data_IF_536941197686
#
_entry.id   IF_536941197686
#
_cell.length_a   1.000
_cell.length_b   1.000
_cell.length_c   1.000
_cell.angle_alpha   90.00
_cell.angle_beta   90.00
_cell.angle_gamma   90.00
#
_symmetry.space_group_name_H-M   'P 1'
#
loop_
_entity.id
_entity.type
_entity.pdbx_description
1 polymer ?
#
# COMPACT_ATOMS: atom_id res chain seq x y z
N UNK A 1 -19.46 -1.60 47.22
CA UNK A 1 -18.37 -0.68 46.43
C UNK A 1 -17.50 -1.56 46.36
N UNK A 2 -17.43 -2.67 45.24
CA UNK A 2 -16.06 -3.41 45.32
C UNK A 2 -15.37 -2.43 44.06
N UNK A 3 -14.72 -2.09 44.57
CA UNK A 3 -13.06 -1.62 43.52
C UNK A 3 -12.81 -3.17 43.44
N UNK A 4 -12.91 -3.26 41.78
CA UNK A 4 -12.25 -3.78 41.05
C UNK A 4 -11.01 -3.50 40.43
N UNK A 5 -10.08 -3.56 41.25
CA UNK A 5 -8.61 -3.11 40.92
C UNK A 5 -8.23 -4.53 40.26
N UNK A 6 -8.44 -4.49 38.66
CA UNK A 6 -7.74 -4.94 38.28
C UNK A 6 -6.59 -4.85 37.07
N UNK A 7 -5.50 -5.05 37.39
CA UNK A 7 -4.17 -5.27 36.20
C UNK A 7 -4.42 -5.35 35.43
N UNK A 8 -4.56 -3.53 34.79
CA UNK A 8 -4.78 -3.92 33.17
C UNK A 8 -3.56 -4.60 32.63
N UNK A 9 -3.14 -5.41 31.80
CA UNK A 9 -2.30 -6.04 31.22
C UNK A 9 -1.92 -5.25 30.19
N UNK A 10 -1.18 -4.49 30.75
CA UNK A 10 -0.22 -3.15 29.95
C UNK A 10 0.44 -4.11 28.71
N UNK A 11 0.56 -3.65 27.95
CA UNK A 11 1.66 -4.04 26.48
C UNK A 11 2.93 -3.15 26.20
N UNK A 12 3.65 -2.88 26.78
CA UNK A 12 5.14 -1.98 26.65
C UNK A 12 4.09 -0.76 26.95
N UNK A 13 3.59 -1.05 28.24
CA UNK A 13 3.20 -0.11 29.65
C UNK A 13 1.65 0.93 28.86
N UNK A 14 1.58 0.92 27.61
CA UNK A 14 0.35 1.08 26.91
C UNK A 14 -1.25 -0.12 27.34
N UNK A 15 -2.38 0.63 27.99
CA UNK A 15 -3.83 -0.23 27.49
C UNK A 15 -3.73 -0.69 26.53
N UNK A 16 -4.46 -1.57 26.40
CA UNK A 16 -5.19 -2.16 25.26
C UNK A 16 -5.72 -1.30 24.42
N UNK A 17 -6.70 -0.53 24.80
CA UNK A 17 -7.63 0.15 24.09
C UNK A 17 -6.92 1.27 23.64
N UNK A 18 -5.78 1.46 24.19
CA UNK A 18 -4.51 2.94 23.56
C UNK A 18 -3.91 2.67 22.22
N UNK A 19 -3.60 1.49 22.81
CA UNK A 19 -2.65 0.50 21.43
C UNK A 19 -3.89 0.38 20.41
N UNK A 20 -4.93 -0.23 20.16
CA UNK A 20 -5.70 -0.39 19.32
C UNK A 20 -6.30 0.76 18.85
N UNK A 21 -6.81 2.17 19.88
CA UNK A 21 -6.88 3.28 19.08
C UNK A 21 -5.48 4.27 18.21
N UNK A 22 -4.36 3.78 18.58
CA UNK A 22 -3.39 4.64 17.79
C UNK A 22 -3.52 3.88 16.64
N UNK A 23 -3.45 2.57 16.80
CA UNK A 23 -3.99 1.75 15.42
C UNK A 23 -4.63 2.36 14.44
N UNK A 24 -5.90 2.10 14.85
CA UNK A 24 -6.87 2.78 14.32
C UNK A 24 -6.91 4.17 13.48
N UNK A 25 -5.96 4.93 14.89
CA UNK A 25 -5.25 6.27 14.14
C UNK A 25 -4.51 6.33 12.48
N UNK A 26 -3.44 5.53 12.90
CA UNK A 26 -2.43 5.16 11.47
C UNK A 26 -3.03 4.66 10.46
N UNK A 27 -4.52 3.62 10.57
CA UNK A 27 -5.05 2.82 9.72
C UNK A 27 -5.35 3.98 8.92
N UNK A 28 -6.75 4.94 9.44
CA UNK A 28 -7.46 6.31 8.67
C UNK A 28 -7.06 7.02 8.35
N UNK A 29 -5.53 7.60 8.54
CA UNK A 29 -4.25 8.39 7.85
C UNK A 29 -3.87 7.66 6.82
N UNK A 30 -3.26 6.90 6.83
CA UNK A 30 -2.87 6.20 5.44
C UNK A 30 -4.12 5.51 4.67
N UNK A 31 -5.20 5.46 5.06
CA UNK A 31 -6.02 5.36 3.90
C UNK A 31 -6.63 6.47 3.18
N UNK A 32 -6.59 7.71 3.72
CA UNK A 32 -6.69 9.11 3.70
C UNK A 32 -5.81 9.50 2.44
N UNK A 33 -4.72 9.42 3.11
CA UNK A 33 -3.21 10.00 2.16
C UNK A 33 -3.86 8.52 0.81
N UNK A 34 -3.68 7.49 0.84
CA UNK A 34 -3.87 6.40 -0.15
C UNK A 34 -5.05 7.53 -1.38
N UNK A 35 -6.36 7.14 -0.63
CA UNK A 35 -7.04 7.99 -1.27
C UNK A 35 -6.97 9.78 -2.64
N UNK A 36 -5.92 10.17 -1.82
CA UNK A 36 -5.91 11.49 -2.30
C UNK A 36 -4.65 11.29 -3.35
N UNK A 37 -3.88 9.83 -2.96
CA UNK A 37 -3.07 9.37 -4.05
C UNK A 37 -3.40 8.72 -5.36
N UNK A 38 -4.82 8.00 -5.04
CA UNK A 38 -5.28 7.71 -6.34
C UNK A 38 -6.51 8.78 -7.13
N UNK A 39 -6.53 9.67 -6.05
CA UNK A 39 -7.38 10.97 -7.27
C UNK A 39 -6.39 11.34 -8.01
N UNK A 40 -4.93 11.74 -7.67
CA UNK A 40 -3.96 12.89 -8.29
C UNK A 40 -3.90 11.97 -9.85
N UNK A 41 -4.10 10.39 -9.85
CA UNK A 41 -4.20 9.69 -11.19
C UNK A 41 -5.30 9.34 -11.70
N UNK A 42 -6.85 9.45 -11.15
CA UNK A 42 -7.68 9.88 -11.61
C UNK A 42 -7.99 10.75 -12.65
N UNK A 43 -8.38 10.37 -13.84
CA UNK A 43 -8.65 11.22 -15.49
C UNK A 43 -9.94 11.56 -15.10
N UNK A 44 -11.10 10.61 -15.32
CA UNK A 44 -12.19 10.96 -15.75
C UNK A 44 -12.95 9.04 -15.57
N UNK A 45 -14.11 9.26 -15.14
CA UNK A 45 -14.71 8.12 -14.73
C UNK A 45 -14.78 7.52 -16.12
N UNK A 46 -14.98 7.81 -17.87
CA UNK A 46 -15.12 7.39 -19.06
C UNK A 46 -13.67 6.13 -19.30
N UNK A 47 -12.61 7.05 -18.66
CA UNK A 47 -11.06 6.80 -18.92
C UNK A 47 -10.47 5.60 -17.68
N UNK A 48 -11.25 5.30 -16.93
CA UNK A 48 -10.54 5.27 -15.47
C UNK A 48 -10.41 3.54 -16.19
N UNK A 49 -9.95 3.04 -16.99
CA UNK A 49 -9.35 1.63 -16.99
C UNK A 49 -8.75 0.49 -15.93
N UNK A 50 -7.97 1.69 -15.04
CA UNK A 50 -7.16 1.25 -14.10
C UNK A 50 -8.18 0.72 -12.64
N UNK A 51 -9.15 1.16 -12.60
CA UNK A 51 -10.13 1.30 -11.73
C UNK A 51 -9.57 2.35 -10.44
N UNK A 52 -8.79 2.92 -10.64
CA UNK A 52 -8.74 4.13 -9.55
C UNK A 52 -10.38 4.24 -8.61
N UNK A 53 -10.85 4.13 -9.11
CA UNK A 53 -12.42 4.94 -8.35
C UNK A 53 -12.71 3.74 -7.66
N UNK A 54 -12.33 1.97 -7.44
CA UNK A 54 -12.79 1.04 -6.88
C UNK A 54 -11.51 0.92 -6.01
N UNK A 55 -10.47 1.38 -5.84
CA UNK A 55 -9.82 1.56 -5.10
C UNK A 55 -9.58 2.74 -3.88
N UNK A 56 -10.16 4.19 -4.76
CA UNK A 56 -10.25 5.33 -3.58
C UNK A 56 -11.76 4.56 -2.76
N UNK A 57 -12.91 4.15 -3.62
CA UNK A 57 -13.71 3.46 -2.44
C UNK A 57 -13.10 2.57 -1.39
N UNK A 58 -12.21 1.50 -1.85
CA UNK A 58 -12.08 0.69 -0.46
C UNK A 58 -11.41 1.37 0.24
N UNK A 59 -10.45 2.21 -0.36
CA UNK A 59 -9.36 2.94 1.06
C UNK A 59 -10.53 3.82 1.77
N UNK A 60 -12.05 4.49 1.45
CA UNK A 60 -12.74 5.19 1.90
C UNK A 60 -13.27 3.81 3.36
N UNK A 61 -13.85 2.65 2.66
CA UNK A 61 -14.53 1.72 3.46
C UNK A 61 -13.18 1.66 5.03
N UNK A 62 -12.01 1.88 4.11
CA UNK A 62 -11.49 0.41 5.50
C UNK A 62 -11.11 2.23 6.19
N UNK A 63 -11.00 3.66 6.01
CA UNK A 63 -10.49 4.31 6.91
C UNK A 63 -12.12 4.17 7.27
N UNK A 64 -13.31 4.20 7.10
CA UNK A 64 -14.98 4.30 7.72
C UNK A 64 -14.45 3.31 8.52
N UNK A 65 -13.92 2.10 8.05
CA UNK A 65 -14.03 0.85 9.45
C UNK A 65 -13.48 1.22 10.80
N UNK A 66 -12.06 1.63 10.27
CA UNK A 66 -11.48 2.23 12.23
C UNK A 66 -11.85 3.42 12.58
N UNK A 67 -12.65 4.29 11.30
CA UNK A 67 -12.83 5.38 12.48
C UNK A 67 -14.17 5.05 13.57
N UNK A 68 -15.00 3.63 12.78
CA UNK A 68 -15.46 3.21 13.48
C UNK A 68 -15.33 2.74 15.06
N UNK A 69 -14.33 1.68 14.46
CA UNK A 69 -13.35 1.22 15.70
C UNK A 69 -12.69 2.13 17.15
N UNK A 70 -12.29 3.05 16.16
CA UNK A 70 -11.55 4.26 16.71
C UNK A 70 -12.89 5.14 18.24
N UNK A 71 -13.98 4.92 17.76
CA UNK A 71 -14.79 5.88 18.37
C UNK A 71 -15.01 5.03 20.33
N UNK A 72 -14.79 3.41 20.18
CA UNK A 72 -15.15 3.00 21.34
C UNK A 72 -13.68 3.03 21.88
N UNK A 73 -12.66 2.60 21.31
CA UNK A 73 -11.40 2.83 21.88
C UNK A 73 -11.47 4.02 22.47
N UNK A 74 -11.41 5.57 22.02
CA UNK A 74 -11.62 6.67 22.04
C UNK A 74 -12.07 7.52 23.24
N UNK A 75 -13.33 6.28 23.74
CA UNK A 75 -14.27 6.32 24.83
C UNK A 75 -13.89 5.72 26.13
N UNK A 76 -12.89 5.20 26.05
CA UNK A 76 -12.09 4.19 26.99
C UNK A 76 -10.96 4.98 27.43
N UNK A 77 -10.13 4.97 25.96
CA UNK A 77 -8.58 5.12 26.38
C UNK A 77 -8.63 7.10 26.49
N UNK A 78 -9.36 7.83 26.42
CA UNK A 78 -9.11 9.26 26.16
C UNK A 78 -10.57 9.76 26.77
N UNK A 79 -11.22 10.78 25.73
CA UNK A 79 -12.79 11.25 26.40
C UNK A 79 -14.22 10.92 25.36
N UNK A 80 -15.29 11.61 25.70
CA UNK A 80 -15.61 11.63 25.00
C UNK A 80 -16.01 12.18 23.57
N UNK A 81 -15.40 13.39 23.69
CA UNK A 81 -15.40 14.62 22.62
C UNK A 81 -14.31 13.93 21.62
N UNK A 82 -13.43 13.35 21.51
CA UNK A 82 -12.12 12.84 20.87
C UNK A 82 -13.41 11.33 20.17
N UNK A 83 -14.04 10.32 21.36
CA UNK A 83 -14.63 9.95 20.81
C UNK A 83 -16.48 10.45 19.99
N UNK A 84 -16.35 11.39 20.04
CA UNK A 84 -17.86 12.35 19.29
C UNK A 84 -17.22 12.84 17.91
N UNK A 85 -15.82 12.98 17.99
CA UNK A 85 -14.89 13.22 16.72
C UNK A 85 -14.95 12.62 15.64
N UNK A 86 -13.95 11.44 15.83
CA UNK A 86 -14.08 10.17 15.31
C UNK A 86 -15.47 9.43 14.65
N UNK A 87 -16.40 10.10 15.49
CA UNK A 87 -17.63 9.45 14.78
C UNK A 87 -18.22 10.69 13.76
N UNK A 88 -18.51 11.77 14.10
CA UNK A 88 -18.36 13.16 13.00
C UNK A 88 -17.46 12.79 11.62
N UNK A 89 -15.85 12.05 11.81
CA UNK A 89 -15.49 12.09 10.84
C UNK A 89 -15.75 10.94 9.97
N UNK A 90 -16.01 9.64 10.76
CA UNK A 90 -16.18 8.29 10.28
C UNK A 90 -17.91 8.87 8.71
N UNK A 91 -18.80 9.69 9.61
CA UNK A 91 -19.97 9.58 9.11
C UNK A 91 -19.90 10.96 7.75
N UNK A 92 -18.74 11.29 7.70
CA UNK A 92 -18.50 12.22 6.87
C UNK A 92 -17.59 11.29 5.60
N UNK A 93 -16.72 10.64 5.90
CA UNK A 93 -16.02 9.69 5.16
C UNK A 93 -17.20 8.74 4.18
N UNK A 94 -18.31 8.34 5.48
CA UNK A 94 -19.06 6.88 4.82
C UNK A 94 -20.45 8.01 3.31
N UNK A 95 -20.50 9.20 4.10
CA UNK A 95 -21.01 10.68 3.05
C UNK A 95 -20.24 10.95 1.56
N UNK A 96 -19.07 10.84 2.13
CA UNK A 96 -18.28 11.13 0.44
C UNK A 96 -18.10 9.38 -0.23
N UNK A 97 -17.65 8.54 0.45
CA UNK A 97 -17.37 7.35 -0.60
C UNK A 97 -19.03 6.94 -1.08
N UNK A 98 -19.89 7.03 -0.15
CA UNK A 98 -21.81 6.99 -1.29
C UNK A 98 -21.56 8.39 -2.19
N UNK A 99 -21.62 9.65 -2.17
CA UNK A 99 -21.68 10.18 -3.18
C UNK A 99 -20.55 9.75 -4.52
N UNK A 100 -19.56 9.75 -4.30
CA UNK A 100 -18.49 8.66 -5.11
C UNK A 100 -19.21 7.60 -5.82
N UNK A 101 -19.54 6.93 -5.28
CA UNK A 101 -20.60 5.85 -5.61
C UNK A 101 -21.69 6.25 -6.52
N UNK A 102 -22.49 7.13 -6.69
CA UNK A 102 -23.72 7.06 -7.08
C UNK A 102 -23.87 8.80 -7.71
N UNK A 103 -22.54 9.43 -8.30
CA UNK A 103 -22.60 10.75 -8.71
C UNK A 103 -21.36 10.87 -9.01
N UNK A 104 -21.33 11.11 -10.77
CA UNK A 104 -19.76 11.46 -11.26
C UNK A 104 -19.04 12.61 -10.83
N UNK A 105 -18.00 11.94 -9.92
CA UNK A 105 -16.71 12.51 -9.28
C UNK A 105 -15.49 13.15 -10.56
N UNK A 106 -15.32 14.55 -10.50
CA UNK A 106 -14.32 14.39 -10.67
C UNK A 106 -12.79 14.53 -9.98
N UNK A 107 -12.03 14.98 -10.77
CA UNK A 107 -10.60 14.57 -10.07
C UNK A 107 -10.49 15.42 -8.79
N UNK A 108 -10.35 17.29 -9.13
CA UNK A 108 -10.32 17.90 -8.37
C UNK A 108 -11.58 18.17 -7.29
N UNK A 109 -12.27 17.80 -7.34
CA UNK A 109 -13.66 17.57 -6.58
C UNK A 109 -13.21 16.90 -5.54
N UNK A 110 -12.53 15.32 -5.78
CA UNK A 110 -12.01 14.32 -5.16
C UNK A 110 -11.31 14.89 -4.28
N UNK A 111 -10.38 15.39 -4.60
CA UNK A 111 -8.94 15.88 -3.99
C UNK A 111 -9.51 16.65 -2.96
N UNK A 112 -10.61 17.84 -3.46
CA UNK A 112 -10.86 18.55 -2.35
C UNK A 112 -11.32 18.04 -1.35
N UNK A 113 -12.39 17.06 -1.51
CA UNK A 113 -13.35 16.97 -0.35
C UNK A 113 -12.45 15.61 0.36
N UNK A 114 -11.76 15.16 -0.45
CA UNK A 114 -10.32 14.27 1.07
C UNK A 114 -9.78 15.10 1.80
N UNK A 115 -9.24 16.23 0.91
CA UNK A 115 -8.11 16.92 2.22
C UNK A 115 -9.22 17.73 3.35
N UNK A 116 -10.54 18.08 2.79
CA UNK A 116 -11.52 18.51 4.11
C UNK A 116 -11.08 17.11 5.01
N UNK A 117 -11.20 16.30 4.59
CA UNK A 117 -11.17 15.15 5.84
C UNK A 117 -9.88 14.63 6.61
N UNK A 118 -9.02 14.83 5.56
CA UNK A 118 -7.60 14.90 5.91
C UNK A 118 -7.80 15.75 7.34
N UNK A 119 -7.87 17.15 6.95
CA UNK A 119 -7.68 18.37 8.08
C UNK A 119 -8.69 18.24 9.29
N UNK A 120 -9.99 17.53 8.58
CA UNK A 120 -10.48 17.37 10.25
C UNK A 120 -9.94 15.94 10.80
N UNK A 121 -9.22 15.35 10.15
CA UNK A 121 -8.91 14.14 10.98
C UNK A 121 -7.72 15.03 11.87
N UNK A 122 -6.54 15.62 11.53
CA UNK A 122 -5.29 16.03 11.61
C UNK A 122 -5.43 16.96 12.89
N UNK A 123 -6.81 17.74 12.88
CA UNK A 123 -6.92 19.14 13.73
C UNK A 123 -7.38 18.10 15.18
N UNK A 124 -7.82 16.59 15.61
CA UNK A 124 -8.10 16.25 16.60
C UNK A 124 -6.75 15.69 16.66
N UNK A 125 -5.91 15.30 15.77
CA UNK A 125 -4.70 14.12 16.12
C UNK A 125 -3.37 14.78 15.43
N UNK A 126 -2.93 15.67 16.41
CA UNK A 126 -1.83 16.36 16.23
C UNK A 126 -0.54 15.88 15.74
N UNK A 127 -0.07 14.66 15.73
CA UNK A 127 0.96 13.50 15.75
C UNK A 127 1.04 13.56 14.12
N UNK A 128 -0.24 13.86 13.38
CA UNK A 128 -0.19 13.72 12.08
C UNK A 128 -0.25 14.47 11.50
N UNK A 129 -0.39 15.96 12.37
CA UNK A 129 -0.85 17.14 11.38
C UNK A 129 0.44 17.59 10.23
N UNK A 130 0.01 17.13 8.99
CA UNK A 130 1.25 17.42 8.15
C UNK A 130 1.21 18.81 7.66
N UNK A 131 0.11 19.38 7.74
CA UNK A 131 0.40 21.09 7.91
C UNK A 131 1.42 21.82 7.61
N UNK A 132 2.28 21.55 8.63
CA UNK A 132 3.75 21.36 9.52
C UNK A 132 4.73 21.11 8.62
N UNK A 133 4.27 19.91 7.84
CA UNK A 133 5.55 19.31 7.00
C UNK A 133 6.14 20.08 6.31
N UNK A 134 7.00 21.00 6.10
CA UNK A 134 7.61 21.64 5.06
C UNK A 134 7.25 21.81 3.54
N UNK A 135 7.20 20.05 2.85
CA UNK A 135 7.11 19.53 1.94
C UNK A 135 5.67 18.77 1.15
N UNK A 136 4.72 19.25 2.65
CA UNK A 136 3.31 19.46 2.33
C UNK A 136 2.17 20.43 2.64
N UNK A 137 3.34 21.81 3.09
CA UNK A 137 2.56 22.76 3.63
C UNK A 137 0.64 23.19 2.89
N UNK A 138 -0.03 24.01 3.55
CA UNK A 138 -1.23 24.28 3.30
C UNK A 138 -1.65 24.66 1.91
N UNK A 139 -2.29 24.01 0.95
CA UNK A 139 -2.72 24.39 0.00
C UNK A 139 -3.16 25.80 -0.13
N UNK A 140 -4.11 26.23 1.09
CA UNK A 140 -4.39 27.77 1.10
C UNK A 140 -3.29 28.69 1.14
N UNK A 141 -2.08 28.46 2.28
CA UNK A 141 -0.77 29.59 2.58
C UNK A 141 -0.32 29.25 0.78
N UNK A 142 0.16 28.29 0.59
CA UNK A 142 0.58 27.98 -0.90
C UNK A 142 0.32 28.71 -2.08
N UNK A 143 -1.58 28.80 -2.78
CA UNK A 143 -2.12 29.46 -3.34
C UNK A 143 -2.26 30.60 -2.78
N UNK A 144 -1.92 31.51 -1.15
CA UNK A 144 -2.42 32.71 -1.11
C UNK A 144 -0.90 33.47 -1.29
N UNK A 145 0.54 32.63 -1.11
CA UNK A 145 1.87 32.84 -1.59
C UNK A 145 1.57 32.65 -3.05
N UNK A 146 1.34 31.99 -3.99
CA UNK A 146 1.34 32.23 -5.41
C UNK A 146 0.60 33.45 -5.59
N UNK A 147 -0.35 33.28 -4.96
CA UNK A 147 -1.31 35.05 -5.45
C UNK A 147 -0.60 36.10 -5.09
N UNK A 148 0.08 35.93 -4.32
CA UNK A 148 1.22 36.90 -3.62
C UNK A 148 1.99 37.54 -4.57
N UNK A 149 2.84 36.33 -4.74
CA UNK A 149 4.15 35.96 -5.93
C UNK A 149 3.79 36.35 -7.10
N UNK A 150 2.59 35.95 -7.65
CA UNK A 150 1.42 36.29 -8.97
C UNK A 150 1.76 38.43 -9.25
N UNK A 151 0.85 38.46 -7.41
CA UNK A 151 0.55 40.13 -7.48
C UNK A 151 1.67 40.85 -7.78
N UNK A 152 3.17 40.10 -6.91
CA UNK A 152 4.63 41.01 -7.21
C UNK A 152 5.50 40.97 -8.24
N UNK A 153 5.22 39.94 -9.17
CA UNK A 153 5.61 39.52 -10.84
C UNK A 153 4.85 40.45 -11.66
N UNK A 154 3.24 40.36 -11.11
CA UNK A 154 2.70 41.51 -12.30
C UNK A 154 2.75 42.99 -12.23
N UNK A 155 3.79 43.43 -11.09
CA UNK A 155 3.79 44.83 -10.79
C UNK A 155 5.56 44.93 -10.97
N UNK A 156 6.41 43.54 -11.10
CA UNK A 156 7.81 44.01 -11.64
C UNK A 156 8.32 43.15 -13.03
N UNK A 157 7.88 43.52 -14.13
CA UNK A 157 8.77 43.51 -15.39
C UNK A 157 9.87 43.72 -15.63
N UNK A 158 10.89 42.53 -14.64
CA UNK A 158 12.20 41.99 -15.41
C UNK A 158 12.66 40.96 -15.01
N UNK A 159 13.07 39.90 -16.04
CA UNK A 159 13.66 38.54 -15.28
C UNK A 159 14.72 38.64 -13.99
N UNK A 160 14.70 37.11 -13.09
CA UNK A 160 15.00 36.34 -13.17
C UNK A 160 14.25 35.40 -12.01
N UNK A 161 13.83 34.18 -12.42
CA UNK A 161 13.24 32.89 -11.19
C UNK A 161 13.66 32.81 -10.36
N UNK A 162 13.27 32.67 -9.40
CA UNK A 162 14.73 32.38 -7.88
C UNK A 162 12.91 31.17 -6.86
N UNK A 163 13.12 30.18 -7.55
CA UNK A 163 12.97 29.06 -6.84
C UNK A 163 13.64 27.55 -7.30
N UNK A 164 14.79 27.49 -7.02
CA UNK A 164 15.53 26.64 -7.49
C UNK A 164 16.44 25.73 -6.46
N UNK A 165 16.27 26.09 -4.89
CA UNK A 165 17.60 25.78 -4.04
C UNK A 165 17.87 24.40 -3.21
N UNK A 166 16.45 23.21 -3.72
CA UNK A 166 16.15 21.81 -3.81
C UNK A 166 16.42 21.05 -4.85
N UNK A 167 16.46 21.55 -6.09
CA UNK A 167 16.32 20.86 -7.40
C UNK A 167 17.88 20.58 -7.47
N UNK A 168 18.59 21.65 -7.21
CA UNK A 168 20.08 21.55 -7.45
C UNK A 168 20.99 20.58 -6.61
N UNK A 169 20.34 20.58 -5.45
CA UNK A 169 21.03 19.41 -4.41
C UNK A 169 20.66 17.52 -5.14
N UNK A 170 19.83 17.68 -5.55
CA UNK A 170 18.97 16.21 -5.80
C UNK A 170 19.96 16.13 -7.01
N UNK A 171 20.08 17.30 -8.24
CA UNK A 171 20.51 16.56 -9.58
C UNK A 171 22.57 16.60 -9.23
N UNK A 172 22.78 17.17 -7.99
CA UNK A 172 24.37 17.00 -7.42
C UNK A 172 24.51 15.63 -6.98
N UNK A 173 23.70 14.79 -6.26
CA UNK A 173 23.72 13.65 -5.92
C UNK A 173 23.77 13.28 -7.24
N UNK A 174 22.43 13.00 -8.17
CA UNK A 174 22.53 12.00 -9.00
C UNK A 174 24.12 11.82 -9.92
N UNK A 175 24.30 13.39 -10.24
CA UNK A 175 25.58 13.69 -11.17
C UNK A 175 27.08 12.59 -10.29
N UNK A 176 27.33 13.13 -8.97
CA UNK A 176 28.21 12.67 -8.22
C UNK A 176 27.90 10.84 -8.05
N UNK A 177 26.49 10.61 -8.04
CA UNK A 177 26.47 9.27 -8.34
C UNK A 177 27.23 8.58 -9.59
N UNK A 178 27.00 8.92 -10.47
CA UNK A 178 27.11 8.65 -12.15
C UNK A 178 28.69 9.02 -12.27
N UNK A 179 28.87 9.79 -11.83
CA UNK A 179 30.67 10.10 -12.14
C UNK A 179 31.53 9.00 -11.11
N UNK A 180 30.87 8.73 -9.85
CA UNK A 180 31.64 7.55 -9.16
C UNK A 180 31.51 6.19 -9.55
N UNK A 181 30.14 5.94 -10.16
CA UNK A 181 30.17 4.65 -10.91
C UNK A 181 31.05 4.51 -12.32
N UNK A 182 31.02 5.81 -13.03
CA UNK A 182 31.60 5.66 -13.98
C UNK A 182 33.63 5.76 -14.18
N UNK A 183 34.06 6.33 -12.78
CA UNK A 183 35.49 5.97 -12.24
C UNK A 183 35.94 5.04 -11.67
N UNK A 184 34.82 4.45 -11.32
CA UNK A 184 35.34 2.68 -10.58
C UNK A 184 35.19 1.99 -11.88
N UNK A 185 34.66 2.32 -12.71
CA UNK A 185 34.17 1.11 -13.85
C UNK A 185 35.39 1.46 -14.64
N UNK A 186 36.08 2.57 -14.69
CA UNK A 186 36.92 3.07 -15.78
C UNK A 186 38.17 2.46 -15.28
N UNK A 187 38.59 2.35 -13.95
CA UNK A 187 39.54 2.22 -13.34
C UNK A 187 39.32 0.28 -13.67
N UNK A 188 38.17 -0.17 -13.28
CA UNK A 188 38.11 -1.64 -13.38
C UNK A 188 38.38 -2.43 -15.06
N UNK A 189 37.77 -1.39 -15.95
CA UNK A 189 38.27 -2.01 -17.15
C UNK A 189 39.67 -1.71 -18.14
N UNK A 190 40.43 -0.18 -17.22
CA UNK A 190 41.75 0.08 -17.80
C UNK A 190 40.91 1.05 -18.98
N UNK A 191 40.12 2.04 -19.23
CA UNK A 191 39.74 2.99 -19.59
C UNK A 191 40.09 4.54 -18.95
N UNK A 192 39.94 5.19 -19.55
CA UNK A 192 40.03 6.96 -19.00
C UNK A 192 38.70 6.96 -19.09
N UNK A 193 38.15 8.11 -17.82
CA UNK A 193 36.22 8.13 -17.66
C UNK A 193 35.90 9.24 -18.69
N UNK A 194 35.20 8.13 -19.59
CA UNK A 194 34.22 9.57 -20.31
C UNK A 194 33.69 10.72 -19.34
N UNK A 195 33.63 11.35 -20.49
CA UNK A 195 32.72 12.49 -20.08
C UNK A 195 31.19 12.58 -20.18
N UNK A 196 30.30 12.72 -18.32
CA UNK A 196 29.35 12.99 -17.98
C UNK A 196 28.44 13.87 -18.77
N UNK A 197 27.56 13.98 -19.53
CA UNK A 197 27.00 15.75 -20.09
C UNK A 197 25.24 15.05 -19.82
N UNK A 198 24.62 15.53 -18.55
CA UNK A 198 23.24 15.52 -18.14
C UNK A 198 22.58 16.71 -18.87
N UNK A 199 21.56 16.38 -19.97
CA UNK A 199 21.08 17.17 -20.66
C UNK A 199 19.47 17.42 -20.40
N UNK A 200 18.89 18.94 -20.34
CA UNK A 200 18.09 18.90 -20.27
C UNK A 200 16.83 18.97 -20.91
N UNK A 201 17.29 18.88 -22.28
CA UNK A 201 16.65 18.45 -23.63
C UNK A 201 16.34 17.23 -24.06
N UNK A 202 16.36 16.11 -23.26
CA UNK A 202 15.73 15.10 -23.79
C UNK A 202 14.48 14.66 -23.57
N UNK A 203 13.84 13.98 -24.32
CA UNK A 203 12.45 14.04 -23.89
C UNK A 203 11.72 12.40 -23.09
N UNK A 204 13.33 11.82 -22.81
CA UNK A 204 13.15 10.18 -22.49
C UNK A 204 14.59 9.62 -21.64
N UNK A 205 14.22 9.80 -20.48
CA UNK A 205 14.72 10.04 -19.15
C UNK A 205 15.83 8.14 -19.38
N UNK A 206 14.77 7.29 -19.73
CA UNK A 206 15.32 6.24 -20.38
C UNK A 206 16.54 5.84 -21.34
N UNK A 207 17.03 6.83 -21.95
CA UNK A 207 17.57 6.94 -23.13
C UNK A 207 18.99 7.57 -22.41
N UNK A 208 19.97 6.76 -23.10
CA UNK A 208 21.54 7.52 -23.09
C UNK A 208 21.69 7.14 -24.26
N UNK A 209 22.78 8.26 -24.70
CA UNK A 209 23.76 8.43 -25.59
C UNK A 209 25.43 8.65 -25.72
N UNK A 210 25.95 7.00 -25.93
CA UNK A 210 27.64 7.64 -25.67
C UNK A 210 27.90 7.89 -27.34
N UNK A 211 29.10 9.21 -27.20
CA UNK A 211 29.30 9.75 -28.53
C UNK A 211 30.63 10.19 -28.09
N UNK A 212 31.77 10.01 -29.10
CA UNK A 212 33.14 10.64 -29.15
C UNK A 212 33.64 10.63 -27.29
N UNK A 213 33.64 9.60 -26.29
CA UNK A 213 34.23 9.47 -24.99
C UNK A 213 33.21 10.43 -24.15
N UNK A 214 31.71 10.59 -25.01
CA UNK A 214 30.84 11.60 -24.12
C UNK A 214 29.71 10.53 -23.16
N UNK A 215 29.10 10.78 -22.51
CA UNK A 215 27.77 10.18 -22.41
C UNK A 215 26.99 10.88 -22.23
N UNK A 216 26.15 11.35 -22.88
CA UNK A 216 24.88 11.59 -22.46
C UNK A 216 23.36 11.15 -22.01
N UNK A 217 23.16 11.68 -20.95
CA UNK A 217 21.91 10.97 -20.27
C UNK A 217 21.22 12.41 -19.68
N UNK A 218 19.77 11.95 -19.54
CA UNK A 218 18.49 12.97 -18.90
C UNK A 218 18.70 12.98 -17.88
N UNK A 219 18.34 14.80 -17.25
CA UNK A 219 18.43 15.23 -16.52
C UNK A 219 16.89 14.98 -15.63
N UNK A 220 16.91 14.50 -13.93
CA UNK A 220 15.70 13.79 -13.39
C UNK A 220 15.69 12.55 -13.83
N UNK A 221 16.77 11.40 -13.55
CA UNK A 221 16.47 10.00 -13.76
C UNK A 221 17.67 9.37 -14.26
N UNK A 222 18.67 9.48 -14.05
CA UNK A 222 20.06 8.59 -14.17
C UNK A 222 19.65 7.23 -13.48
N UNK A 223 19.38 6.78 -15.00
CA UNK A 223 19.36 4.76 -14.63
C UNK A 223 20.83 4.58 -14.80
N UNK A 224 21.02 3.58 -13.64
CA UNK A 224 22.29 2.92 -13.36
C UNK A 224 22.58 2.13 -14.78
N UNK A 225 21.44 1.29 -15.16
CA UNK A 225 21.23 0.28 -16.41
C UNK A 225 21.68 1.46 -17.67
N UNK A 226 20.99 2.27 -17.51
CA UNK A 226 21.81 2.94 -18.86
C UNK A 226 22.87 3.39 -18.87
N UNK A 227 23.14 4.13 -17.54
CA UNK A 227 24.59 4.66 -17.78
C UNK A 227 25.55 3.48 -17.87
N UNK A 228 25.41 2.53 -17.74
CA UNK A 228 26.66 1.08 -17.31
C UNK A 228 26.27 0.60 -19.30
N UNK A 229 25.31 0.77 -19.57
CA UNK A 229 24.56 -0.13 -21.33
C UNK A 229 25.79 0.99 -21.63
N UNK A 230 25.57 3.06 -21.64
CA UNK A 230 26.93 3.65 -22.59
C UNK A 230 28.08 3.82 -22.15
N UNK A 231 28.28 3.28 -20.87
CA UNK A 231 30.00 2.84 -20.64
C UNK A 231 30.41 1.69 -21.23
N UNK A 232 29.69 0.81 -21.90
CA UNK A 232 30.03 -0.37 -22.65
C UNK A 232 30.58 -0.05 -23.93
N UNK A 233 29.79 0.65 -24.35
CA UNK A 233 29.77 1.69 -25.58
C UNK A 233 31.29 2.60 -25.65
N UNK A 234 31.81 3.00 -24.35
CA UNK A 234 32.66 3.89 -24.38
C UNK A 234 34.07 2.68 -24.35
N UNK A 235 33.82 1.58 -23.42
CA UNK A 235 34.88 0.01 -23.43
C UNK A 235 34.99 -0.10 -25.02
N UNK A 236 34.37 -0.16 -25.59
CA UNK A 236 34.11 -0.71 -27.50
C UNK A 236 35.02 0.06 -27.93
N UNK A 237 34.51 1.18 -28.01
CA UNK A 237 35.48 2.36 -28.71
C UNK A 237 36.78 2.76 -28.08
N UNK A 238 36.82 3.07 -26.95
CA UNK A 238 38.51 2.87 -26.61
C UNK A 238 39.06 1.81 -26.94
N UNK A 239 38.94 0.19 -27.08
CA UNK A 239 39.90 -0.71 -27.69
C UNK A 239 39.55 -0.92 -29.11
N UNK A 240 38.76 0.27 -29.81
CA UNK A 240 39.08 -0.26 -31.29
C UNK A 240 37.66 -1.31 -31.72
N UNK A 241 36.92 -1.20 -31.06
CA UNK A 241 35.81 -2.60 -31.38
C UNK A 241 34.52 -1.83 -31.73
N UNK A 242 34.04 -1.94 -33.22
CA UNK A 242 32.37 -2.24 -33.40
C UNK A 242 31.67 -1.67 -31.80
N UNK A 243 30.97 -0.69 -31.84
CA UNK A 243 29.77 -0.24 -30.75
C UNK A 243 28.24 -1.09 -30.91
N UNK A 244 28.50 -2.39 -30.16
CA UNK A 244 27.63 -3.65 -30.10
C UNK A 244 26.58 -3.45 -29.00
N UNK A 245 25.47 -3.09 -29.51
CA UNK A 245 24.20 -2.65 -28.62
C UNK A 245 23.86 -4.12 -27.46
N UNK A 246 24.14 -4.91 -28.22
CA UNK A 246 23.57 -6.33 -27.81
C UNK A 246 24.67 -6.90 -26.47
N UNK A 247 25.80 -6.77 -27.10
CA UNK A 247 26.85 -6.77 -25.59
C UNK A 247 27.04 -5.72 -24.71
N UNK A 248 27.00 -4.36 -24.83
CA UNK A 248 26.32 -3.32 -23.83
C UNK A 248 25.12 -3.57 -23.21
N UNK A 249 24.21 -4.29 -23.45
CA UNK A 249 23.18 -4.90 -22.79
C UNK A 249 23.33 -5.92 -22.25
N UNK A 250 23.88 -7.04 -22.47
CA UNK A 250 24.75 -7.79 -21.63
C UNK A 250 25.32 -7.86 -20.77
N UNK A 251 26.34 -6.46 -20.66
CA UNK A 251 27.10 -6.20 -19.44
C UNK A 251 26.16 -5.33 -18.76
N UNK A 252 25.14 -4.73 -18.91
CA UNK A 252 24.50 -3.82 -17.92
C UNK A 252 23.94 -4.60 -16.70
N UNK A 253 23.19 -5.94 -17.79
CA UNK A 253 22.42 -7.00 -17.01
C UNK A 253 23.36 -7.71 -16.04
N UNK A 254 24.49 -7.74 -16.58
CA UNK A 254 25.40 -8.74 -15.65
C UNK A 254 25.60 -8.31 -14.82
N UNK A 255 26.16 -6.50 -15.01
CA UNK A 255 26.86 -6.11 -13.61
C UNK A 255 26.25 -6.43 -12.50
N UNK A 256 24.89 -6.06 -12.38
CA UNK A 256 23.49 -6.14 -11.64
C UNK A 256 23.19 -7.18 -11.15
N UNK A 257 23.35 -8.41 -11.83
CA UNK A 257 23.43 -9.49 -11.46
C UNK A 257 23.41 -10.21 -10.39
N UNK A 258 24.62 -9.41 -10.00
CA UNK A 258 25.53 -10.70 -8.79
C UNK A 258 25.60 -9.56 -7.87
N UNK A 259 25.36 -10.20 -6.56
CA UNK A 259 24.81 -10.47 -5.85
C UNK A 259 23.20 -10.21 -6.05
N UNK A 260 23.07 -11.60 -6.29
CA UNK A 260 21.39 -11.60 -7.15
C UNK A 260 20.73 -10.22 -6.13
N UNK A 261 20.88 -8.98 -6.66
CA UNK A 261 19.96 -7.89 -6.12
C UNK A 261 18.61 -9.02 -6.49
N UNK A 262 17.58 -8.69 -5.25
CA UNK A 262 16.65 -8.97 -4.79
C UNK A 262 15.73 -8.32 -5.25
N UNK A 263 15.18 -7.79 -6.74
CA UNK A 263 13.96 -7.06 -7.53
C UNK A 263 13.65 -5.70 -7.11
N UNK A 264 14.96 -4.98 -6.25
CA UNK A 264 14.73 -3.84 -5.87
C UNK A 264 14.93 -3.03 -6.97
N UNK A 265 15.37 -3.05 -8.30
CA UNK A 265 15.40 -2.18 -9.28
C UNK A 265 14.60 -2.78 -10.62
N UNK A 266 13.51 -1.98 -10.81
CA UNK A 266 13.11 -2.82 -12.46
C UNK A 266 14.10 -2.61 -13.63
N UNK A 267 14.60 -4.03 -13.67
CA UNK A 267 15.54 -4.03 -14.95
C UNK A 267 14.54 -4.43 -16.32
N UNK A 268 14.10 -2.96 -17.09
CA UNK A 268 13.80 -2.85 -18.30
C UNK A 268 14.44 -3.21 -19.49
N UNK A 269 14.10 -4.25 -19.71
CA UNK A 269 14.62 -4.64 -21.18
C UNK A 269 14.33 -3.74 -22.18
N UNK A 270 15.28 -2.69 -22.57
CA UNK A 270 15.16 -2.05 -23.86
C UNK A 270 15.67 -2.82 -25.37
N UNK A 271 14.83 -3.10 -26.30
CA UNK A 271 15.64 -4.01 -27.35
C UNK A 271 15.17 -3.09 -28.37
N UNK A 272 16.60 -2.93 -29.47
CA UNK A 272 16.67 -1.80 -30.13
C UNK A 272 16.81 -2.94 -31.58
N UNK A 273 16.41 -3.82 -31.71
CA UNK A 273 16.30 -4.87 -32.96
C UNK A 273 14.93 -5.36 -33.18
N UNK A 274 14.25 -4.54 -34.42
CA UNK A 274 13.40 -4.70 -34.89
C UNK A 274 12.90 -6.42 -35.77
N UNK A 275 13.72 -7.15 -35.13
CA UNK A 275 13.48 -8.86 -35.42
C UNK A 275 12.66 -9.63 -34.19
N UNK A 276 11.20 -9.33 -34.54
CA UNK A 276 10.04 -10.32 -34.06
C UNK A 276 10.34 -10.88 -33.03
N UNK A 277 10.02 -10.20 -31.63
CA UNK A 277 9.78 -10.96 -30.59
C UNK A 277 8.17 -10.98 -30.37
N UNK A 278 7.73 -11.60 -30.98
CA UNK A 278 6.28 -11.86 -30.68
C UNK A 278 6.37 -12.67 -29.37
N UNK A 279 6.26 -11.84 -28.22
CA UNK A 279 5.59 -12.50 -27.06
C UNK A 279 6.41 -11.33 -25.63
N UNK A 280 6.33 -10.02 -25.48
CA UNK A 280 6.11 -9.07 -24.78
C UNK A 280 5.28 -8.05 -24.59
N UNK A 281 4.26 -7.98 -24.39
CA UNK A 281 3.26 -7.75 -24.34
C UNK A 281 2.46 -7.36 -22.39
N UNK A 282 3.38 -6.06 -22.31
CA UNK A 282 3.11 -4.35 -21.64
C UNK A 282 1.75 -5.18 -20.61
N UNK A 283 2.20 -5.43 -19.36
CA UNK A 283 2.16 -4.72 -18.36
C UNK A 283 3.34 -5.51 -17.23
N UNK A 284 4.07 -4.35 -16.67
CA UNK A 284 5.33 -4.98 -15.94
C UNK A 284 5.07 -5.97 -14.94
N UNK A 285 4.81 -7.26 -15.04
CA UNK A 285 4.71 -8.29 -13.88
C UNK A 285 5.27 -9.51 -15.16
N UNK A 286 6.70 -9.79 -15.04
CA UNK A 286 7.33 -10.53 -15.69
C UNK A 286 7.35 -11.88 -16.02
N UNK A 287 6.43 -12.45 -15.79
CA UNK A 287 5.70 -13.61 -15.85
C UNK A 287 4.17 -13.93 -15.32
N UNK A 288 3.17 -14.33 -16.52
CA UNK A 288 2.16 -14.84 -15.50
C UNK A 288 2.20 -15.61 -14.48
N UNK A 289 3.23 -16.66 -14.77
CA UNK A 289 3.63 -17.38 -13.27
C UNK A 289 3.96 -16.64 -12.47
N UNK A 290 4.55 -15.31 -11.97
CA UNK A 290 4.43 -14.80 -10.26
C UNK A 290 3.39 -14.10 -10.68
N UNK A 291 2.19 -14.10 -11.10
CA UNK A 291 0.91 -13.57 -10.69
C UNK A 291 0.27 -14.82 -10.38
N UNK A 292 0.68 -15.80 -10.90
CA UNK A 292 -0.07 -17.27 -10.31
C UNK A 292 0.88 -17.82 -9.29
N UNK A 293 1.88 -17.70 -9.46
CA UNK A 293 2.68 -17.59 -7.91
C UNK A 293 2.08 -17.36 -7.07
N UNK A 294 2.13 -15.68 -6.61
CA UNK A 294 1.44 -14.90 -5.83
C UNK A 294 -0.03 -15.41 -5.45
N UNK A 295 -1.04 -15.24 -6.14
CA UNK A 295 -1.89 -15.17 -6.22
C UNK A 295 -2.97 -16.72 -5.50
N UNK A 296 -1.92 -17.90 -6.49
CA UNK A 296 -1.80 -19.18 -6.31
C UNK A 296 -1.32 -19.71 -4.37
N UNK A 297 -0.50 -18.78 -4.43
CA UNK A 297 0.40 -18.93 -3.38
C UNK A 297 -0.27 -18.65 -1.65
N UNK A 298 -0.89 -17.23 -1.79
CA UNK A 298 -1.92 -16.95 -0.69
C UNK A 298 -3.20 -17.62 -1.05
N UNK A 299 -3.74 -18.06 -2.09
CA UNK A 299 -4.72 -18.62 -2.02
C UNK A 299 -4.64 -20.05 -0.97
N UNK A 300 -3.37 -20.91 -1.57
CA UNK A 300 -2.81 -21.85 -0.72
C UNK A 300 -2.78 -21.64 1.00
N UNK A 301 -2.34 -20.59 0.77
CA UNK A 301 -1.85 -20.10 2.59
C UNK A 301 -3.68 -20.06 3.60
N UNK A 302 -4.31 -19.51 2.44
CA UNK A 302 -5.99 -19.71 2.98
C UNK A 302 -6.67 -20.64 3.20
N UNK A 303 -6.39 -21.09 2.53
CA UNK A 303 -6.60 -23.00 2.03
C UNK A 303 -6.06 -24.16 3.36
N UNK A 304 -5.52 -23.52 3.59
CA UNK A 304 -4.42 -24.55 5.00
C UNK A 304 -4.86 -23.82 5.88
N UNK A 305 -4.61 -22.86 6.01
CA UNK A 305 -5.72 -22.14 7.49
C UNK A 305 -7.10 -22.48 7.89
N UNK A 306 -7.44 -22.61 6.46
CA UNK A 306 -9.13 -22.62 6.65
C UNK A 306 -9.03 -24.47 6.83
N UNK A 307 -8.47 -25.31 6.82
CA UNK A 307 -8.57 -26.41 6.92
C UNK A 307 -8.03 -26.52 7.93
N UNK A 308 -6.90 -25.98 8.78
CA UNK A 308 -6.88 -26.30 9.99
C UNK A 308 -7.17 -26.07 11.55
N UNK A 309 -8.10 -24.79 10.95
CA UNK A 309 -9.05 -24.28 11.80
C UNK A 309 -10.14 -24.87 11.95
N UNK A 310 -11.15 -26.02 10.91
CA UNK A 310 -11.73 -26.79 10.68
C UNK A 310 -11.47 -28.02 11.73
N UNK A 311 -10.09 -28.33 11.51
CA UNK A 311 -9.52 -29.82 12.37
C UNK A 311 -10.10 -29.26 14.12
N UNK A 312 -9.72 -28.02 14.27
CA UNK A 312 -10.03 -27.85 15.42
C UNK A 312 -11.25 -27.67 16.15
N UNK A 313 -12.04 -27.54 14.92
CA UNK A 313 -13.62 -27.86 15.42
C UNK A 313 -13.77 -29.52 15.81
N UNK A 314 -12.89 -30.40 14.98
CA UNK A 314 -12.79 -31.84 14.88
C UNK A 314 -12.56 -32.34 16.23
N UNK A 315 -11.35 -31.60 16.76
CA UNK A 315 -10.91 -32.02 17.86
C UNK A 315 -10.27 -30.96 18.75
N UNK A 316 -11.51 -30.36 19.71
CA UNK A 316 -11.41 -28.97 20.19
C UNK A 316 -10.34 -29.30 21.88
N UNK A 317 -9.61 -30.42 21.83
CA UNK A 317 -8.76 -30.22 23.00
C UNK A 317 -6.94 -30.59 22.20
N UNK A 318 -7.05 -29.88 20.64
CA UNK A 318 -6.39 -29.69 20.47
C UNK A 318 -5.15 -30.77 20.26
N UNK A 319 -3.78 -30.61 20.38
CA UNK A 319 -2.59 -31.05 20.70
C UNK A 319 -1.39 -30.52 21.47
N UNK A 320 -0.95 -31.42 22.67
CA UNK A 320 -0.54 -30.43 23.95
C UNK A 320 -1.18 -29.64 24.50
N UNK A 321 -2.10 -29.44 24.45
CA UNK A 321 -3.12 -28.28 25.02
C UNK A 321 -3.49 -27.39 24.43
N UNK A 322 -2.84 -27.12 22.72
CA UNK A 322 -2.95 -26.15 21.71
C UNK A 322 -4.13 -26.19 20.60
N UNK A 323 -4.71 -25.57 19.90
CA UNK A 323 -5.66 -25.89 18.92
C UNK A 323 -4.35 -26.59 17.36
N UNK A 324 -4.77 -27.36 16.76
CA UNK A 324 -4.39 -27.89 16.15
C UNK A 324 -4.19 -26.51 14.56
N UNK A 325 -4.64 -25.95 14.63
CA UNK A 325 -4.40 -24.62 13.68
C UNK A 325 -2.88 -23.97 14.12
N UNK A 326 -2.93 -23.58 15.38
CA UNK A 326 -1.63 -23.02 15.91
C UNK A 326 -0.19 -23.82 15.90
N UNK A 327 -0.25 -25.44 15.60
CA UNK A 327 1.26 -26.13 15.09
C UNK A 327 1.35 -25.96 14.18
N UNK A 328 0.39 -26.09 13.00
CA UNK A 328 0.16 -25.84 11.60
C UNK A 328 0.58 -24.18 11.15
N UNK A 329 0.30 -23.44 12.08
CA UNK A 329 0.35 -22.07 11.85
C UNK A 329 1.96 -21.68 12.20
N UNK A 330 2.71 -22.30 13.40
CA UNK A 330 4.06 -21.91 13.48
C UNK A 330 4.85 -23.26 12.38
N UNK A 331 4.29 -24.61 12.23
CA UNK A 331 5.09 -25.18 11.15
C UNK A 331 5.73 -24.26 9.72
N UNK A 332 4.49 -24.06 9.57
CA UNK A 332 4.19 -22.99 8.00
C UNK A 332 4.85 -22.00 8.56
N UNK A 333 4.80 -21.11 9.44
CA UNK A 333 5.54 -19.63 9.27
C UNK A 333 7.19 -20.31 9.40
N UNK A 334 7.75 -21.38 10.01
CA UNK A 334 8.90 -21.78 10.46
C UNK A 334 9.28 -22.56 8.56
N UNK A 335 8.48 -23.19 7.96
CA UNK A 335 8.33 -23.82 6.71
C UNK A 335 8.55 -22.73 5.49
N UNK A 336 7.93 -21.92 5.69
CA UNK A 336 7.65 -20.64 4.74
C UNK A 336 9.54 -19.58 5.05
N UNK A 337 10.11 -19.54 5.83
CA UNK A 337 11.40 -19.01 6.05
C UNK A 337 12.39 -20.28 5.67
N UNK A 338 12.40 -21.02 5.74
CA UNK A 338 13.57 -21.89 5.34
C UNK A 338 13.49 -21.97 4.18
N UNK A 339 11.98 -22.35 3.41
CA UNK A 339 11.34 -22.68 2.45
C UNK A 339 12.38 -21.33 1.06
N UNK A 340 11.54 -20.18 2.11
CA UNK A 340 12.23 -19.06 1.13
C UNK A 340 13.75 -18.78 0.81
N UNK A 341 14.52 -19.43 2.07
CA UNK A 341 16.19 -19.29 2.25
C UNK A 341 16.72 -20.56 1.04
N UNK A 342 15.91 -21.94 1.06
CA UNK A 342 16.55 -22.64 0.69
C UNK A 342 16.33 -23.58 -0.58
N UNK A 343 15.26 -22.95 -0.61
CA UNK A 343 14.18 -24.04 -2.02
C UNK A 343 15.13 -22.74 -3.55
N UNK A 344 14.86 -23.52 -5.03
CA UNK A 344 14.89 -22.47 -5.96
C UNK A 344 13.70 -22.44 -6.25
N UNK A 345 13.95 -20.76 -7.50
CA UNK A 345 12.58 -20.31 -7.76
C UNK A 345 12.02 -21.60 -8.88
N UNK A 346 10.43 -21.46 -8.46
CA UNK A 346 9.26 -20.63 -8.28
C UNK A 346 9.37 -21.26 -6.71
N UNK A 347 9.89 -22.22 -6.17
CA UNK A 347 9.34 -22.55 -4.40
C UNK A 347 9.57 -21.62 -3.61
N UNK A 348 10.79 -21.37 -3.67
CA UNK A 348 11.36 -20.12 -2.34
C UNK A 348 9.91 -18.66 -2.54
N UNK A 349 9.64 -18.45 -3.73
CA UNK A 349 8.61 -17.17 -2.89
C UNK A 349 7.22 -17.92 -2.69
N UNK A 350 6.71 -19.37 -3.18
CA UNK A 350 6.15 -19.59 -2.71
C UNK A 350 5.72 -20.22 -1.35
N UNK A 351 6.96 -20.43 -0.81
CA UNK A 351 6.77 -20.75 0.22
C UNK A 351 6.94 -19.45 1.21
N UNK A 352 7.53 -18.52 0.79
CA UNK A 352 7.35 -17.05 1.45
C UNK A 352 6.35 -16.69 1.71
N UNK A 353 5.22 -17.06 0.83
CA UNK A 353 3.80 -15.98 1.12
C UNK A 353 3.01 -17.03 1.15
N UNK A 354 3.14 -18.36 1.39
CA UNK A 354 2.43 -19.66 2.18
C UNK A 354 2.59 -19.53 3.89
N UNK A 355 3.79 -19.33 4.01
CA UNK A 355 4.29 -19.13 5.92
C UNK A 355 4.13 -17.69 5.89
N UNK A 356 4.21 -16.69 5.28
CA UNK A 356 4.09 -15.35 5.53
C UNK A 356 2.81 -15.46 5.90
N UNK A 357 1.74 -15.95 4.87
CA UNK A 357 0.34 -15.76 5.09
C UNK A 357 -0.04 -16.51 6.74
N UNK A 358 0.57 -17.81 6.96
CA UNK A 358 0.30 -18.34 8.17
C UNK A 358 1.46 -17.38 9.29
N UNK A 359 2.34 -17.00 9.51
CA UNK A 359 2.53 -16.67 10.34
C UNK A 359 1.65 -15.19 10.62
N UNK A 360 1.28 -14.80 10.18
CA UNK A 360 0.01 -13.68 10.50
C UNK A 360 -0.97 -14.02 11.06
N UNK A 361 -1.50 -15.48 11.05
CA UNK A 361 -2.46 -16.14 12.18
C UNK A 361 -1.57 -17.05 13.40
N UNK A 362 -0.64 -17.33 13.66
CA UNK A 362 0.50 -17.64 14.40
C UNK A 362 0.59 -16.58 15.57
N UNK A 363 0.51 -14.80 15.17
CA UNK A 363 0.85 -13.89 15.58
C UNK A 363 -0.27 -13.80 16.86
N UNK A 364 -1.95 -14.14 15.76
CA UNK A 364 -3.28 -13.83 16.52
C UNK A 364 -2.83 -15.23 17.73
N UNK A 365 -3.03 -16.41 17.32
CA UNK A 365 -2.46 -17.81 18.28
C UNK A 365 -1.62 -17.14 19.75
N UNK A 366 -0.83 -16.34 19.28
CA UNK A 366 0.40 -15.55 20.50
C UNK A 366 -0.23 -15.04 21.48
N UNK A 367 -0.73 -13.77 20.53
CA UNK A 367 -1.31 -12.83 21.59
C UNK A 367 -2.49 -13.34 22.22
N UNK A 368 -3.42 -14.85 22.03
CA UNK A 368 -4.59 -15.67 22.79
C UNK A 368 -3.96 -15.93 23.65
N UNK A 369 -2.88 -16.77 24.02
CA UNK A 369 -2.41 -17.49 24.70
C UNK A 369 -1.76 -16.13 25.51
N UNK A 370 -0.95 -15.20 25.13
CA UNK A 370 -0.39 -14.13 26.29
C UNK A 370 -1.30 -13.25 27.02
N UNK A 371 -2.58 -13.14 26.20
CA UNK A 371 -3.89 -12.35 26.97
C UNK A 371 -4.24 -13.28 27.49
N UNK A 372 -4.61 -13.43 29.08
CA UNK A 372 -5.56 -13.86 30.22
C UNK A 372 -6.47 -13.67 29.85
N UNK A 373 -7.41 -14.33 28.46
CA UNK A 373 -8.82 -14.28 28.57
C UNK A 373 -9.80 -14.67 29.61
N UNK A 374 -9.99 -13.17 30.43
CA UNK A 374 -11.36 -13.60 31.59
C UNK A 374 -12.27 -14.54 30.94
N UNK A 375 -12.57 -15.71 31.03
CA UNK A 375 -13.44 -16.25 31.17
C UNK A 375 -14.82 -15.93 29.89
N UNK A 376 -14.94 -15.98 29.05
CA UNK A 376 -15.80 -16.10 27.74
C UNK A 376 -15.38 -17.21 27.08
N UNK A 377 -16.12 -18.41 27.56
CA UNK A 377 -16.26 -19.69 26.76
C UNK A 377 -16.93 -19.23 25.42
N UNK A 378 -16.36 -19.98 24.22
CA UNK A 378 -16.92 -19.47 22.99
C UNK A 378 -18.19 -19.77 23.10
N UNK A 379 -19.17 -19.14 22.52
CA UNK A 379 -20.74 -19.69 22.32
C UNK A 379 -20.56 -21.29 21.55
N UNK A 380 -21.23 -22.25 22.63
CA UNK A 380 -20.95 -22.99 22.00
C UNK A 380 -22.07 -23.19 21.61
N UNK A 381 -22.48 -23.67 20.29
CA UNK A 381 -23.64 -23.36 19.25
C UNK A 381 -25.10 -23.96 19.70
N UNK A 382 -25.90 -23.57 20.45
CA UNK A 382 -26.86 -24.46 20.67
C UNK A 382 -27.77 -24.00 19.54
N UNK A 383 -28.24 -25.77 19.14
CA UNK A 383 -28.98 -25.88 18.09
C UNK A 383 -29.99 -24.97 18.35
N UNK A 384 -30.84 -24.36 17.41
CA UNK A 384 -32.35 -23.34 17.76
C UNK A 384 -33.10 -24.37 18.55
N UNK A 385 -33.26 -23.72 19.47
CA UNK A 385 -34.53 -24.39 20.40
C UNK A 385 -35.97 -24.38 19.67
N UNK A 386 -36.48 -25.63 19.91
CA UNK A 386 -37.89 -25.92 19.27
C UNK A 386 -38.46 -24.46 19.23
N UNK A 387 -38.78 -23.66 18.37
CA UNK A 387 -39.68 -22.35 18.63
C UNK A 387 -40.85 -23.18 18.83
N UNK A 388 -41.54 -22.41 19.91
CA UNK A 388 -42.84 -22.51 20.35
C UNK A 388 -44.24 -22.35 18.85
N UNK A 389 -44.86 -23.33 18.83
CA UNK A 389 -45.69 -23.00 17.89
C UNK A 389 -46.22 -21.57 18.17
N UNK A 390 -47.04 -20.96 17.47
CA UNK A 390 -47.97 -19.63 17.34
C UNK A 390 -48.75 -19.61 18.07
N UNK A 391 -49.32 -19.33 18.97
CA UNK A 391 -51.01 -19.27 19.58
C UNK A 391 -51.75 -18.95 18.51
N UNK A 392 -52.46 -19.99 18.00
CA UNK A 392 -53.54 -19.55 17.15
C UNK A 392 -54.58 -19.07 17.79
N UNK A 393 -54.71 -17.60 17.57
CA UNK A 393 -55.54 -16.72 17.66
C UNK A 393 -57.23 -17.10 17.26
N UNK A 394 -58.32 -17.31 17.80
CA UNK A 394 -59.11 -17.80 17.73
C UNK A 394 -60.01 -16.38 16.63
N UNK A 395 -61.03 -16.78 15.59
CA UNK A 395 -61.48 -15.18 15.52
C UNK A 395 -62.59 -15.53 16.11
N UNK A 396 -63.04 -14.00 16.47
CA UNK A 396 -64.23 -13.72 16.72
C UNK A 396 -65.63 -14.17 16.29
N UNK A 397 -66.39 -14.98 17.17
CA UNK A 397 -67.54 -14.97 17.09
C UNK A 397 -68.31 -14.21 16.74
N UNK A 398 -69.12 -14.48 15.32
CA UNK A 398 -69.83 -13.26 14.88
C UNK A 398 -71.54 -13.27 15.54
N UNK A 399 -71.67 -12.02 15.57
CA UNK A 399 -72.80 -11.66 16.33
C UNK A 399 -74.19 -12.37 15.93
N UNK A 400 -75.54 -11.75 16.69
CA UNK A 400 -76.67 -12.15 16.89
C UNK A 400 -77.37 -12.31 15.88
N UNK A 401 -78.39 -13.01 15.49
CA UNK A 401 -79.66 -13.23 14.14
C UNK A 401 -80.22 -12.09 14.47
N UNK A 402 -80.81 -11.28 13.71
CA UNK A 402 -81.91 -10.63 13.17
C UNK A 402 -82.95 -11.65 13.11
N UNK A 403 -84.05 -10.78 13.33
CA UNK A 403 -85.60 -11.50 13.46
C UNK A 403 -85.64 -11.29 11.64
N UNK A 404 -86.56 -11.64 11.15
CA UNK A 404 -87.61 -11.27 10.10
C UNK A 404 -88.79 -11.09 10.68
N UNK A 405 -89.21 -10.09 10.36
CA UNK A 405 -90.96 -9.83 10.78
C UNK A 405 -91.62 -9.80 9.32
N UNK A 406 -92.80 -10.90 8.89
CA UNK A 406 -93.33 -10.01 7.52
C UNK A 406 -95.18 -10.95 8.08
N UNK A 407 -95.81 -9.63 8.48
CA UNK A 407 -96.51 -10.09 8.92
C UNK A 407 -97.24 -10.04 10.54
#
# INVERSE_FOLDING_TARGET
>A
MVKISGALTTFNGTSKERYYLNFNRDQIFINLIATEGHFRNFTNLKEDERGFLNCIVKHLADAEGNASEAISHALIAEDKETSRRFLELRDEIRSFRKWIQSSPITRDDGIREIRKLRRQFEGFNIDYDVSKCETCGDPAEIMADITKIIGELKNKAHATAAHEAYADDFLVMEREMAEKVLAKLSEKYGVDPPELVISDKCHEPMIGLYTAGRIMVCRTGINLHVLTHEFWHHVQAMNGKHLDEGKAESFAIELFASPPQKGLYALHTHSHNDRKMSMIRDVGIGDWKDVGVIYGGELLGFSTDYGLKYLDTLRPVGWMGQPLSFWGDLLGAVGGVLGALYLEAPLNLLAALVGGYLATDLVNHLIRIATPVAGRTPPVYTPPGVYPPPSVSTPPVAGARGKYVVS
#
